data_IF_401429254260
#
_entry.id   IF_401429254260
#
_cell.length_a   1.000
_cell.length_b   1.000
_cell.length_c   1.000
_cell.angle_alpha   90.00
_cell.angle_beta   90.00
_cell.angle_gamma   90.00
#
_symmetry.space_group_name_H-M   'P 1'
#
loop_
_entity.id
_entity.type
_entity.pdbx_description
1 polymer ?
#
# COMPACT_ATOMS: atom_id res chain seq x y z
N UNK A 1 7.88 4.56 -21.33
CA UNK A 1 7.35 5.79 -21.56
C UNK A 1 5.82 5.60 -21.17
N UNK A 2 5.86 6.66 -20.10
CA UNK A 2 4.40 6.77 -19.00
C UNK A 2 3.16 7.22 -20.06
N UNK A 3 2.32 6.31 -20.32
CA UNK A 3 1.15 6.52 -21.31
C UNK A 3 -0.25 6.18 -20.19
N UNK A 4 -1.15 6.87 -20.55
CA UNK A 4 -2.11 6.74 -19.95
C UNK A 4 -3.07 5.28 -20.33
N UNK A 5 -3.38 4.27 -19.65
CA UNK A 5 -4.01 3.52 -20.13
C UNK A 5 -5.15 3.46 -21.00
N UNK A 6 -5.35 2.41 -21.78
CA UNK A 6 -6.67 2.61 -22.86
C UNK A 6 -8.09 2.48 -22.16
N UNK A 7 -8.29 1.38 -21.06
CA UNK A 7 -8.91 1.26 -20.40
C UNK A 7 -8.68 1.53 -18.25
N UNK A 8 -9.41 1.72 -17.89
CA UNK A 8 -9.08 1.94 -16.14
C UNK A 8 -8.45 0.72 -15.87
N UNK A 9 -7.44 0.61 -15.08
CA UNK A 9 -6.98 -0.56 -14.49
C UNK A 9 -6.99 -0.10 -13.26
N UNK A 10 -6.84 -1.75 -12.77
CA UNK A 10 -7.13 -2.16 -10.71
C UNK A 10 -5.70 -1.28 -10.66
N UNK A 11 -5.50 -0.78 -9.45
CA UNK A 11 -4.10 -0.80 -8.85
C UNK A 11 -4.06 -0.77 -7.43
N UNK A 12 -3.71 -1.41 -6.69
CA UNK A 12 -3.40 -1.25 -5.24
C UNK A 12 -2.62 -0.48 -4.22
N UNK A 13 -3.21 0.17 -3.29
CA UNK A 13 -1.93 0.83 -3.04
C UNK A 13 -2.33 0.70 -1.40
N UNK A 14 -0.74 0.42 -0.69
CA UNK A 14 -0.78 0.32 0.90
C UNK A 14 -0.96 1.23 1.40
N UNK A 15 -1.07 1.49 2.40
CA UNK A 15 -1.00 2.21 3.44
C UNK A 15 -0.31 1.87 4.78
N UNK A 16 0.19 2.82 5.86
CA UNK A 16 0.68 2.44 7.12
C UNK A 16 0.92 4.04 7.90
N UNK A 17 0.85 3.62 8.62
CA UNK A 17 1.45 4.68 9.94
C UNK A 17 1.18 4.36 11.53
N UNK A 18 2.62 4.61 12.44
CA UNK A 18 2.55 4.24 13.47
C UNK A 18 2.98 5.98 14.04
N UNK A 19 2.56 6.35 13.92
CA UNK A 19 2.60 8.24 14.96
C UNK A 19 1.48 9.16 15.12
N UNK A 20 1.48 9.84 15.98
CA UNK A 20 0.24 10.76 15.80
C UNK A 20 -1.33 10.26 15.44
N UNK A 21 -1.96 9.45 16.15
CA UNK A 21 -2.82 8.38 16.20
C UNK A 21 -2.92 8.18 15.02
N UNK A 22 -2.19 7.32 14.66
CA UNK A 22 -2.35 5.97 13.17
C UNK A 22 -3.71 5.83 12.58
N UNK A 23 -4.78 4.92 13.56
CA UNK A 23 -5.97 5.16 12.53
C UNK A 23 -6.64 6.33 12.28
N UNK A 24 -6.60 7.40 12.75
CA UNK A 24 -7.05 8.98 11.71
C UNK A 24 -6.49 8.98 10.58
N UNK A 25 -4.79 8.54 10.74
CA UNK A 25 -4.36 8.67 9.42
C UNK A 25 -4.87 8.05 8.52
N UNK A 26 -4.86 6.74 8.78
CA UNK A 26 -4.75 5.79 7.84
C UNK A 26 -6.52 6.14 6.92
N UNK A 27 -7.45 6.50 7.93
CA UNK A 27 -8.86 7.26 7.58
C UNK A 27 -8.45 8.56 6.70
N UNK A 28 -8.02 9.01 7.07
CA UNK A 28 -7.74 10.52 6.31
C UNK A 28 -6.98 10.07 4.67
N UNK A 29 -6.17 9.27 5.51
CA UNK A 29 -5.25 8.90 4.06
C UNK A 29 -6.45 8.44 2.63
N UNK A 30 -7.45 7.22 3.32
CA UNK A 30 -8.26 7.21 2.29
C UNK A 30 -9.09 7.96 1.80
N UNK A 31 -9.74 8.92 2.63
CA UNK A 31 -10.32 10.13 2.16
C UNK A 31 -9.59 10.59 1.08
N UNK A 32 -8.63 10.94 1.27
CA UNK A 32 -7.80 11.27 0.05
C UNK A 32 -7.30 10.56 -1.36
N UNK A 33 -7.59 9.14 -1.25
CA UNK A 33 -7.52 8.54 -2.35
C UNK A 33 -8.80 8.40 -2.98
N UNK A 34 -9.85 8.95 -2.01
CA UNK A 34 -11.53 9.30 -2.63
C UNK A 34 -11.25 10.35 -3.78
N UNK A 35 -10.57 11.05 -2.92
CA UNK A 35 -10.07 12.65 -3.92
C UNK A 35 -9.40 12.66 -5.06
N UNK A 36 -8.56 11.34 -5.71
CA UNK A 36 -7.65 11.47 -6.67
C UNK A 36 -8.31 11.67 -8.07
N UNK A 37 -7.87 12.57 -9.08
CA UNK A 37 -8.31 12.70 -10.21
C UNK A 37 -8.93 11.40 -11.15
N UNK A 38 -9.30 10.84 -11.42
CA UNK A 38 -10.03 9.70 -12.94
C UNK A 38 -9.52 8.41 -11.82
N UNK A 39 -9.88 8.74 -10.80
CA UNK A 39 -8.96 7.61 -9.34
C UNK A 39 -10.61 7.10 -8.68
N UNK A 40 -10.91 5.94 -8.29
CA UNK A 40 -12.24 5.51 -7.91
C UNK A 40 -11.59 4.57 -6.85
N UNK A 41 -11.55 4.94 -5.57
CA UNK A 41 -11.50 3.29 -4.46
C UNK A 41 -12.64 2.77 -4.88
N UNK A 42 -12.52 1.34 -4.84
CA UNK A 42 -13.45 0.40 -5.01
C UNK A 42 -13.58 -0.24 -4.24
N UNK A 43 -12.60 -0.86 -2.82
CA UNK A 43 -12.91 -1.75 -1.85
C UNK A 43 -11.48 -1.58 -1.00
N UNK A 44 -11.68 -1.36 0.39
CA UNK A 44 -10.63 -1.07 1.48
C UNK A 44 -10.55 -2.49 1.93
N UNK A 45 -9.59 -2.72 2.71
CA UNK A 45 -9.49 -3.88 3.90
C UNK A 45 -9.35 -3.37 4.96
N UNK A 46 -10.10 -4.32 6.00
CA UNK A 46 -10.29 -3.89 7.79
C UNK A 46 -8.22 -3.34 7.75
N UNK A 47 -8.15 -2.49 8.93
CA UNK A 47 -7.32 -1.90 9.13
C UNK A 47 -6.50 -2.87 10.35
N UNK A 48 -5.33 -3.39 9.96
CA UNK A 48 -4.18 -4.45 10.54
C UNK A 48 -3.17 -3.78 11.51
N UNK A 49 -3.04 -4.10 13.04
CA UNK A 49 -1.73 -4.29 13.44
C UNK A 49 -0.21 -5.12 13.36
N UNK A 50 0.50 -4.52 13.39
CA UNK A 50 1.68 -4.85 13.00
C UNK A 50 3.36 -4.62 13.54
N UNK A 51 3.94 -5.50 14.09
CA UNK A 51 5.10 -5.00 14.88
C UNK A 51 6.23 -3.84 13.80
N UNK A 52 6.81 -3.40 14.29
CA UNK A 52 7.81 -2.22 13.27
C UNK A 52 9.04 -3.40 12.69
N UNK A 53 9.24 -3.38 11.48
CA UNK A 53 10.03 -3.94 10.41
C UNK A 53 11.33 -3.50 10.55
N UNK A 54 12.47 -3.31 11.05
CA UNK A 54 13.82 -2.77 10.86
C UNK A 54 14.06 -2.23 12.08
N UNK A 55 14.16 -1.24 12.42
CA UNK A 55 13.90 -0.08 13.79
C UNK A 55 12.74 -0.85 14.73
N UNK A 56 13.17 -1.68 16.12
CA UNK A 56 12.20 -2.10 17.09
C UNK A 56 11.72 -1.57 17.73
N UNK A 57 11.94 0.08 18.16
CA UNK A 57 12.54 1.18 19.30
C UNK A 57 10.91 1.85 18.54
N UNK A 58 10.18 1.54 18.30
CA UNK A 58 9.03 2.43 17.98
C UNK A 58 7.27 1.73 17.69
N UNK A 59 6.39 2.47 17.91
CA UNK A 59 4.64 1.75 18.16
C UNK A 59 4.79 1.17 16.68
N UNK A 60 4.18 0.12 16.80
CA UNK A 60 3.38 -0.74 15.51
C UNK A 60 2.50 -0.30 15.11
N UNK A 61 2.93 -0.24 13.96
CA UNK A 61 2.19 -0.02 12.90
C UNK A 61 0.65 0.03 12.69
N UNK A 62 -0.43 0.72 11.69
CA UNK A 62 -1.37 0.60 11.15
C UNK A 62 -1.35 0.05 9.62
N UNK A 63 -2.04 -1.16 9.21
CA UNK A 63 -1.81 -0.61 7.79
C UNK A 63 -2.92 -1.41 7.18
N UNK A 64 -3.07 -1.19 5.52
CA UNK A 64 -4.40 -1.40 5.01
C UNK A 64 -4.18 -1.43 3.67
N UNK A 65 -4.79 -1.84 2.93
CA UNK A 65 -4.54 -1.80 1.75
C UNK A 65 -5.86 -1.58 0.91
N UNK A 66 -6.24 -0.55 -0.30
CA UNK A 66 -7.01 -0.62 -0.99
C UNK A 66 -6.81 -0.37 -2.54
N UNK A 67 -7.35 -1.01 -2.99
CA UNK A 67 -8.20 -1.62 -4.34
C UNK A 67 -8.84 0.19 -5.03
N UNK A 68 -8.37 0.82 -6.59
CA UNK A 68 -8.98 1.59 -6.54
C UNK A 68 -8.79 1.52 -8.51
N UNK A 69 -9.63 1.93 -8.99
CA UNK A 69 -9.79 1.55 -10.25
C UNK A 69 -9.20 3.25 -10.94
N UNK A 70 -8.38 3.33 -11.77
CA UNK A 70 -7.80 4.46 -12.60
C UNK A 70 -7.28 4.89 -14.00
N UNK A 71 -7.75 5.67 -14.16
CA UNK A 71 -7.21 6.05 -15.33
C UNK A 71 -5.54 6.85 -15.66
N UNK A 72 -5.50 7.09 -14.08
CA UNK A 72 -3.95 7.84 -14.44
C UNK A 72 -2.49 6.87 -14.54
N UNK A 73 -1.57 7.46 -14.91
CA UNK A 73 -0.37 6.68 -15.23
C UNK A 73 0.18 5.95 -13.94
N UNK A 74 0.95 5.03 -14.09
CA UNK A 74 1.73 4.56 -12.74
C UNK A 74 2.53 6.09 -12.44
N UNK A 75 3.32 6.37 -13.04
CA UNK A 75 4.46 7.69 -12.72
C UNK A 75 3.05 8.71 -12.01
N UNK A 76 2.24 9.10 -12.35
CA UNK A 76 1.26 10.10 -11.99
C UNK A 76 0.77 9.72 -10.71
N UNK A 77 0.38 7.92 -10.82
CA UNK A 77 -0.18 7.78 -9.76
C UNK A 77 0.10 7.99 -8.39
N UNK A 78 1.63 7.46 -8.65
CA UNK A 78 2.95 7.67 -7.42
C UNK A 78 3.27 8.80 -7.15
N UNK A 79 3.08 9.76 -7.94
CA UNK A 79 3.82 11.31 -7.51
C UNK A 79 2.23 11.90 -6.52
N UNK A 80 1.05 11.77 -6.68
CA UNK A 80 -0.13 12.54 -6.30
C UNK A 80 0.25 11.37 -4.67
N UNK A 81 0.50 10.19 -4.50
CA UNK A 81 0.72 9.55 -3.59
C UNK A 81 1.31 10.00 -2.88
N UNK A 82 2.44 10.58 -3.34
CA UNK A 82 3.71 11.32 -2.31
C UNK A 82 3.34 12.35 -2.32
N UNK A 83 2.10 13.08 -2.79
CA UNK A 83 1.60 14.29 -2.56
C UNK A 83 0.95 14.35 -1.44
N UNK A 84 -0.20 13.25 -1.25
CA UNK A 84 -0.48 12.78 -0.07
C UNK A 84 -0.09 12.66 1.38
N UNK A 85 0.77 11.62 1.03
CA UNK A 85 2.34 11.73 2.39
C UNK A 85 2.79 12.78 3.22
N UNK A 86 3.11 14.05 1.95
CA UNK A 86 3.43 15.16 2.41
C UNK A 86 2.97 16.13 3.44
N UNK A 87 1.31 16.07 2.47
CA UNK A 87 -0.20 16.49 3.18
C UNK A 87 0.07 16.42 4.65
N UNK A 88 -0.30 14.58 4.53
CA UNK A 88 0.05 14.06 6.13
C UNK A 88 1.56 14.41 6.97
N UNK A 89 2.46 15.23 6.64
CA UNK A 89 3.71 15.82 7.83
C UNK A 89 4.73 14.80 7.41
N UNK A 90 4.62 14.01 6.17
CA UNK A 90 5.63 13.04 6.08
C UNK A 90 7.13 13.45 5.48
N UNK A 91 7.96 13.42 6.35
CA UNK A 91 9.95 14.21 5.93
C UNK A 91 10.42 12.54 5.96
N UNK A 92 10.65 12.60 4.45
CA UNK A 92 11.82 11.63 3.46
C UNK A 92 12.92 11.56 3.91
N UNK A 93 13.36 12.48 4.68
CA UNK A 93 14.52 12.83 5.28
C UNK A 93 14.93 12.25 6.62
N UNK A 94 15.43 11.28 7.34
CA UNK A 94 15.73 10.76 8.19
C UNK A 94 15.88 9.25 8.02
N UNK A 95 15.83 8.20 9.05
CA UNK A 95 16.16 6.84 9.56
C UNK A 95 15.06 6.15 8.43
N UNK A 96 15.76 5.25 7.66
CA UNK A 96 15.22 4.43 6.81
C UNK A 96 14.56 3.19 7.98
N UNK A 97 13.54 3.28 7.58
CA UNK A 97 12.14 2.17 9.02
C UNK A 97 11.71 2.78 9.67
N UNK A 98 12.00 3.90 10.14
CA UNK A 98 11.52 5.09 11.11
C UNK A 98 10.51 5.31 11.18
N UNK A 99 9.71 5.87 12.47
CA UNK A 99 8.68 6.11 12.43
C UNK A 99 7.88 7.21 11.21
N UNK A 100 6.49 7.13 10.72
CA UNK A 100 5.87 7.63 9.94
C UNK A 100 4.62 8.22 10.13
N UNK A 101 3.73 9.09 10.00
CA UNK A 101 2.82 9.86 9.92
C UNK A 101 1.83 9.12 8.63
N UNK A 102 2.06 8.61 7.90
CA UNK A 102 1.47 8.24 6.55
C UNK A 102 2.38 7.97 5.16
N UNK A 103 2.36 6.78 5.37
CA UNK A 103 2.89 5.68 4.02
C UNK A 103 2.21 5.54 2.87
N UNK A 104 1.98 5.33 1.98
CA UNK A 104 1.44 5.24 0.77
C UNK A 104 2.29 4.57 -0.21
N UNK A 105 2.37 3.53 -0.54
CA UNK A 105 2.85 2.32 -1.75
C UNK A 105 2.15 2.28 -2.54
N UNK A 106 2.48 2.21 -4.04
CA UNK A 106 1.79 1.68 -5.03
C UNK A 106 2.63 -0.11 -5.21
N UNK A 107 1.31 -0.86 -5.25
CA UNK A 107 1.51 -1.88 -4.55
C UNK A 107 1.64 -2.97 -6.36
N UNK A 108 0.76 -2.86 -6.49
CA UNK A 108 0.21 -3.25 -8.30
C UNK A 108 -0.12 -2.13 -9.05
N UNK A 109 -0.13 -2.17 -10.35
CA UNK A 109 -0.54 -1.42 -11.61
C UNK A 109 -1.15 -2.55 -12.19
N UNK A 110 -2.28 -3.06 -12.46
CA UNK A 110 -2.75 -4.08 -13.17
C UNK A 110 -2.08 -5.55 -13.15
N UNK A 111 -2.13 -6.05 -14.66
CA UNK A 111 -0.85 -7.17 -14.40
C UNK A 111 0.81 -6.92 -14.80
N UNK A 112 1.16 -5.22 -14.95
CA UNK A 112 2.48 -4.66 -15.29
C UNK A 112 3.55 -5.10 -14.42
N UNK A 113 4.74 -5.09 -14.68
CA UNK A 113 5.86 -5.49 -14.12
C UNK A 113 7.06 -4.13 -14.52
N UNK A 114 6.97 -3.03 -13.75
CA UNK A 114 7.63 -2.15 -14.32
C UNK A 114 9.04 -1.93 -12.75
N UNK A 115 10.10 -1.73 -13.53
CA UNK A 115 11.41 -1.19 -13.19
C UNK A 115 12.45 -0.98 -13.71
N UNK A 116 11.79 0.58 -13.15
CA UNK A 116 12.82 1.96 -12.81
C UNK A 116 13.29 2.43 -11.82
N UNK A 117 13.83 3.30 -12.07
CA UNK A 117 14.59 3.94 -11.01
C UNK A 117 13.79 4.69 -9.84
N UNK A 118 12.71 4.98 -10.61
CA UNK A 118 11.62 5.96 -9.81
C UNK A 118 10.72 5.00 -9.16
N UNK A 119 10.62 3.67 -10.09
CA UNK A 119 9.28 3.37 -9.54
C UNK A 119 9.20 1.80 -9.61
N UNK A 120 8.72 0.62 -8.96
CA UNK A 120 9.19 -0.94 -9.07
C UNK A 120 7.82 -1.27 -8.29
N UNK A 121 6.97 -1.90 -9.69
CA UNK A 121 5.72 -2.56 -9.02
C UNK A 121 5.89 -4.02 -10.17
N UNK A 122 5.27 -5.07 -9.36
CA UNK A 122 5.25 -4.87 -8.12
C UNK A 122 5.85 -4.15 -7.24
N UNK A 123 5.43 -4.06 -5.81
CA UNK A 123 6.49 -3.73 -4.35
C UNK A 123 7.34 -4.40 -4.34
N UNK A 124 8.57 -3.87 -4.41
CA UNK A 124 10.19 -5.07 -4.24
C UNK A 124 9.91 -5.95 -3.33
N UNK A 125 9.19 -5.77 -2.41
CA UNK A 125 9.47 -6.72 -1.11
C UNK A 125 7.75 -6.52 -0.71
N UNK A 126 6.50 -6.53 -1.65
CA UNK A 126 5.26 -7.04 -1.32
C UNK A 126 5.18 -8.87 -0.92
N UNK A 127 6.07 -9.71 -1.33
CA UNK A 127 5.69 -11.04 -1.38
C UNK A 127 6.37 -11.77 -0.04
N UNK A 128 7.09 -10.76 0.54
CA UNK A 128 7.95 -10.71 2.09
C UNK A 128 7.12 -10.04 3.20
N UNK A 129 6.09 -9.55 2.66
CA UNK A 129 5.40 -8.89 4.04
C UNK A 129 3.64 -9.09 4.42
N UNK A 130 3.60 -9.68 5.48
CA UNK A 130 2.40 -9.81 5.91
C UNK A 130 1.52 -9.07 6.06
N UNK A 131 1.67 -7.85 6.20
CA UNK A 131 0.92 -6.74 6.68
C UNK A 131 0.82 -6.20 4.97
N UNK A 132 1.12 -6.47 3.98
CA UNK A 132 0.58 -6.10 2.83
C UNK A 132 -0.21 -7.59 2.49
N UNK A 133 0.15 -9.00 2.51
CA UNK A 133 -0.28 -9.87 1.75
C UNK A 133 -1.38 -10.39 2.76
N UNK A 134 -1.77 -10.02 3.89
CA UNK A 134 -3.23 -10.54 4.65
C UNK A 134 -4.04 -9.04 3.87
N UNK A 135 -4.01 -7.95 4.09
CA UNK A 135 -5.11 -6.99 3.72
C UNK A 135 -5.61 -7.56 2.30
N UNK A 136 -4.54 -7.90 1.17
CA UNK A 136 -4.14 -8.05 -0.12
C UNK A 136 -5.39 -9.44 -0.28
N UNK A 137 -5.20 -10.29 0.51
CA UNK A 137 -5.60 -11.62 0.65
C UNK A 137 -7.53 -11.18 1.21
N UNK A 138 -7.58 -10.40 2.22
CA UNK A 138 -9.09 -9.99 2.29
C UNK A 138 -9.78 -9.57 1.31
N UNK A 139 -9.13 -8.77 0.52
CA UNK A 139 -10.02 -8.15 -0.31
C UNK A 139 -9.65 -8.51 -1.77
N UNK A 140 -8.92 -9.26 -2.16
CA UNK A 140 -8.92 -10.08 -3.04
C UNK A 140 -7.91 -11.51 -3.03
N UNK A 141 -8.86 -12.97 -2.36
CA UNK A 141 -8.11 -13.95 -2.31
C UNK A 141 -7.21 -14.62 -3.37
N UNK A 142 -7.87 -14.60 -4.71
CA UNK A 142 -7.42 -14.95 -6.08
C UNK A 142 -6.38 -14.53 -6.62
N UNK A 143 -5.90 -13.58 -6.08
CA UNK A 143 -4.94 -12.55 -6.88
C UNK A 143 -3.40 -13.34 -7.46
N UNK A 144 -3.16 -13.13 -8.69
CA UNK A 144 -1.65 -13.34 -8.82
C UNK A 144 -1.02 -12.26 -8.99
N UNK A 145 0.19 -12.08 -8.24
CA UNK A 145 1.12 -11.32 -7.69
C UNK A 145 1.77 -11.56 -9.48
N UNK A 146 1.98 -10.23 -10.46
CA UNK A 146 3.00 -10.58 -11.60
C UNK A 146 4.52 -10.87 -11.30
N UNK A 147 5.19 -11.64 -11.54
CA UNK A 147 5.95 -12.18 -11.64
C UNK A 147 6.81 -13.13 -10.26
N UNK A 148 5.47 -13.21 -9.30
CA UNK A 148 5.80 -13.66 -7.84
C UNK A 148 4.94 -15.14 -7.76
N UNK A 149 4.01 -14.65 -8.64
CA UNK A 149 2.86 -15.87 -8.21
C UNK A 149 1.43 -15.86 -7.31
N UNK A 150 0.76 -16.77 -7.02
CA UNK A 150 -0.45 -16.57 -6.05
C UNK A 150 -0.09 -16.22 -5.17
N UNK A 151 -1.40 -15.36 -4.74
CA UNK A 151 -1.04 -14.23 -3.41
C UNK A 151 -0.98 -15.78 -2.08
N UNK A 152 -1.69 -16.72 -2.29
CA UNK A 152 -2.28 -17.81 -1.02
C UNK A 152 -0.59 -18.42 -0.77
N UNK A 153 0.04 -18.36 -1.79
CA UNK A 153 1.13 -19.33 -1.67
C UNK A 153 2.25 -18.78 -0.72
N UNK A 154 2.38 -16.75 -1.43
CA UNK A 154 3.02 -16.22 -0.81
C UNK A 154 2.81 -16.31 0.34
N UNK A 155 1.52 -15.86 1.16
CA UNK A 155 1.10 -15.62 2.12
C UNK A 155 1.41 -16.79 2.98
N UNK A 156 1.35 -17.65 2.82
CA UNK A 156 1.81 -19.25 3.26
C UNK A 156 3.43 -18.82 3.80
N UNK A 157 4.00 -18.51 3.10
CA UNK A 157 5.63 -18.21 3.47
C UNK A 157 5.45 -16.90 4.81
N UNK A 158 4.12 -16.64 4.90
CA UNK A 158 4.54 -15.18 5.79
C UNK A 158 3.59 -15.72 7.06
N UNK A 159 3.95 -16.46 7.55
CA UNK A 159 2.52 -17.27 8.98
C UNK A 159 3.72 -16.75 9.90
N UNK A 160 4.75 -16.90 10.41
CA UNK A 160 5.77 -16.40 11.50
C UNK A 160 5.45 -15.05 11.79
N UNK A 161 4.80 -14.22 10.47
CA UNK A 161 4.76 -12.76 11.03
C UNK A 161 3.44 -12.41 11.74
N UNK A 162 3.47 -11.58 12.84
CA UNK A 162 2.25 -11.19 13.41
C UNK A 162 1.42 -10.35 12.64
N UNK A 163 0.51 -10.35 11.92
CA UNK A 163 -0.85 -9.65 12.11
C UNK A 163 -1.89 -9.52 12.00
N UNK A 164 -2.49 -8.43 13.34
CA UNK A 164 -3.85 -8.56 13.81
C UNK A 164 -5.07 -7.59 13.16
N UNK A 165 -6.01 -8.39 12.87
CA UNK A 165 -7.17 -7.34 12.24
C UNK A 165 -7.65 -6.69 13.79
N UNK A 166 -7.82 -5.03 13.49
CA UNK A 166 -7.69 -4.45 14.42
C UNK A 166 -9.46 -3.68 14.62
N UNK A 167 -9.72 -3.05 12.91
CA UNK A 167 -10.88 -2.52 12.86
C UNK A 167 -11.30 -2.53 11.46
N UNK A 168 -12.57 -1.54 11.14
CA UNK A 168 -12.97 -1.48 9.85
C UNK A 168 -12.57 -0.31 9.48
N UNK A 169 -12.11 0.01 7.81
CA UNK A 169 -11.89 1.38 7.55
C UNK A 169 -12.99 2.17 7.46
#
# INVERSE_FOLDING_TARGET
MDRSPENPVLAYIGLGSNLDDPLMHLRSGVAALTQLYQTRVELCSSLYRTAPVGNQDQPDFINAVCRVRTDQTPATLMRHLLQIERAHGRVREGEKGGPRTLDLDLLLYGSRVIETEDLMVPHPRLHERAFVLYPLHEIEPDLIIPGRGALRTLLANCIDQRVEKVAVV
#
